data_IF_324209541612
#
_entry.id   IF_324209541612
#
_cell.length_a   1.000
_cell.length_b   1.000
_cell.length_c   1.000
_cell.angle_alpha   90.00
_cell.angle_beta   90.00
_cell.angle_gamma   90.00
#
_symmetry.space_group_name_H-M   'P 1'
#
loop_
_entity.id
_entity.type
_entity.pdbx_description
1 polymer ?
#
# COMPACT_ATOMS: atom_id res chain seq x y z
N UNK A 1 14.55 0.57 22.03
CA UNK A 1 13.50 -0.14 21.04
C UNK A 1 13.63 -1.75 20.31
N UNK A 2 13.13 -1.82 19.71
CA UNK A 2 13.05 -3.36 18.77
C UNK A 2 12.14 -3.63 17.51
N UNK A 3 12.29 -4.96 16.90
CA UNK A 3 11.29 -4.57 15.66
C UNK A 3 10.09 -4.19 15.33
N UNK A 4 8.71 -4.22 16.97
CA UNK A 4 7.81 -3.71 16.81
C UNK A 4 7.36 -2.39 17.32
N UNK A 5 8.48 -1.58 17.19
CA UNK A 5 8.30 0.01 17.00
C UNK A 5 8.77 0.22 15.18
N UNK A 6 8.72 -0.82 14.17
CA UNK A 6 8.95 -0.09 13.06
C UNK A 6 7.56 0.45 12.89
N UNK A 7 7.40 1.50 12.09
CA UNK A 7 5.96 2.20 11.61
C UNK A 7 6.36 2.98 10.71
N UNK A 8 7.31 3.92 10.17
CA UNK A 8 7.56 4.35 8.74
C UNK A 8 7.46 3.69 7.82
N UNK A 9 7.00 4.57 6.40
CA UNK A 9 7.04 3.83 5.26
C UNK A 9 8.39 3.35 5.11
N UNK A 10 9.37 3.75 5.57
CA UNK A 10 10.78 3.20 5.21
C UNK A 10 10.99 2.42 5.99
N UNK A 11 10.47 1.95 7.24
CA UNK A 11 10.89 0.54 7.71
C UNK A 11 9.61 -0.65 6.82
N UNK A 12 8.59 0.03 6.69
CA UNK A 12 7.69 -1.20 5.65
C UNK A 12 8.44 -1.47 4.59
N UNK A 13 9.31 -0.57 3.89
CA UNK A 13 10.21 -1.27 2.88
C UNK A 13 11.48 -2.09 2.83
N UNK A 14 11.84 -1.57 4.03
CA UNK A 14 13.61 -1.91 3.95
C UNK A 14 13.48 -2.99 5.18
N UNK A 15 12.44 -3.35 6.12
CA UNK A 15 12.45 -4.40 7.24
C UNK A 15 10.87 -5.59 6.87
N UNK A 16 9.82 -4.57 6.16
CA UNK A 16 8.63 -5.34 6.49
C UNK A 16 8.18 -6.64 5.15
N UNK A 17 8.74 -5.56 4.09
CA UNK A 17 8.28 -5.86 2.94
C UNK A 17 9.10 -7.46 2.03
N UNK A 18 10.62 -7.20 2.67
CA UNK A 18 11.20 -8.26 2.30
C UNK A 18 10.84 -9.50 2.86
N UNK A 19 10.79 -9.87 3.81
CA UNK A 19 9.79 -10.92 4.14
C UNK A 19 8.36 -11.17 4.31
N UNK A 20 7.44 -10.39 3.77
CA UNK A 20 6.39 -10.56 3.44
C UNK A 20 6.35 -11.69 2.52
N UNK A 21 5.34 -12.63 3.19
CA UNK A 21 4.90 -14.30 2.32
C UNK A 21 3.79 -13.99 1.81
N UNK A 22 3.45 -14.59 0.72
CA UNK A 22 2.18 -14.56 0.27
C UNK A 22 1.02 -15.06 1.00
N UNK A 23 1.09 -15.35 1.86
CA UNK A 23 0.10 -15.49 2.72
C UNK A 23 -0.51 -14.29 3.83
N UNK A 24 0.39 -12.99 3.58
CA UNK A 24 0.15 -11.88 4.25
C UNK A 24 -0.59 -10.91 3.19
N UNK A 25 -1.83 -10.49 4.30
CA UNK A 25 -2.50 -9.27 3.77
C UNK A 25 -1.75 -7.92 4.06
N UNK A 26 -2.15 -7.04 2.78
CA UNK A 26 -1.83 -5.68 2.98
C UNK A 26 -3.18 -4.87 2.51
N UNK A 27 -2.95 -3.63 3.14
CA UNK A 27 -4.17 -2.70 3.42
C UNK A 27 -3.63 -1.75 3.42
N UNK A 28 -3.98 -0.81 1.98
CA UNK A 28 -3.72 0.17 1.83
C UNK A 28 -4.74 1.56 1.92
N UNK A 29 -4.55 2.57 2.84
CA UNK A 29 -5.52 3.46 3.53
C UNK A 29 -4.92 4.67 2.99
N UNK A 30 -5.62 5.17 1.47
CA UNK A 30 -5.29 6.87 1.27
C UNK A 30 -6.40 7.79 1.07
N UNK A 31 -6.12 8.80 0.92
CA UNK A 31 -7.21 9.73 -0.08
C UNK A 31 -6.86 9.83 -1.74
N UNK A 32 -7.82 10.34 -2.25
CA UNK A 32 -7.32 10.62 -3.84
C UNK A 32 -6.59 12.31 -3.80
N UNK A 33 -6.20 12.68 -2.83
CA UNK A 33 -5.18 14.11 -2.63
C UNK A 33 -4.07 13.58 -2.35
N UNK A 34 -3.86 12.48 -1.96
CA UNK A 34 -2.37 11.85 -1.37
C UNK A 34 -1.88 11.84 -2.81
N UNK A 35 -0.17 11.55 -2.87
CA UNK A 35 0.37 10.93 -3.73
C UNK A 35 0.22 9.49 -4.30
N UNK A 36 -0.87 9.26 -5.41
CA UNK A 36 -1.29 8.50 -6.14
C UNK A 36 0.04 7.81 -6.86
N UNK A 37 0.69 8.04 -7.28
CA UNK A 37 1.91 7.92 -7.97
C UNK A 37 2.87 6.74 -7.41
N UNK A 38 3.13 7.55 -6.17
CA UNK A 38 4.36 6.73 -4.67
C UNK A 38 2.96 5.13 -4.16
N UNK A 39 1.77 5.88 -4.10
CA UNK A 39 1.20 4.53 -3.67
C UNK A 39 0.67 3.63 -4.59
N UNK A 40 0.71 3.67 -5.96
CA UNK A 40 0.92 3.11 -7.23
C UNK A 40 2.35 2.09 -7.14
N UNK A 41 3.40 2.34 -7.15
CA UNK A 41 4.53 1.95 -6.59
C UNK A 41 4.56 1.21 -5.71
N UNK A 42 4.77 1.64 -4.61
CA UNK A 42 4.64 0.76 -3.46
C UNK A 42 3.07 -0.68 -3.77
N UNK A 43 2.03 -0.18 -4.13
CA UNK A 43 1.26 -0.99 -4.28
C UNK A 43 1.94 -2.56 -5.15
N UNK A 44 2.76 -1.95 -6.16
CA UNK A 44 3.38 -3.27 -7.62
C UNK A 44 4.80 -3.58 -6.62
N UNK A 45 5.25 -2.86 -5.57
CA UNK A 45 6.08 -3.83 -5.13
C UNK A 45 5.75 -4.42 -4.03
N UNK A 46 4.52 -4.46 -3.24
CA UNK A 46 3.76 -5.36 -2.82
C UNK A 46 2.72 -6.95 -3.47
N UNK A 47 2.58 -6.41 -4.73
CA UNK A 47 2.36 -7.51 -5.82
C UNK A 47 3.11 -8.88 -6.07
N UNK A 48 4.57 -8.44 -5.92
CA UNK A 48 5.46 -9.27 -6.48
C UNK A 48 5.49 -10.52 -4.87
N UNK A 49 5.16 -9.67 -3.87
CA UNK A 49 5.19 -10.63 -2.56
C UNK A 49 3.71 -11.46 -2.24
N UNK A 50 2.69 -10.61 -2.39
CA UNK A 50 1.41 -11.51 -2.08
C UNK A 50 0.35 -10.99 -2.69
N UNK A 51 -0.74 -11.82 -3.05
CA UNK A 51 -2.36 -11.97 -4.00
C UNK A 51 -3.24 -10.46 -2.96
N UNK A 52 -2.88 -10.52 -1.48
CA UNK A 52 -3.76 -10.71 -0.42
C UNK A 52 -3.87 -8.94 -0.52
N UNK A 53 -3.84 -8.03 -1.86
CA UNK A 53 -3.60 -6.56 -1.25
C UNK A 53 -5.02 -5.94 -1.39
N UNK A 54 -5.60 -5.15 -0.67
CA UNK A 54 -6.98 -4.19 -0.13
C UNK A 54 -6.54 -2.86 -0.21
N UNK A 55 -7.50 -2.00 -0.56
CA UNK A 55 -7.82 -0.78 -0.25
C UNK A 55 -8.85 0.01 0.40
N UNK A 56 -8.34 1.16 1.23
CA UNK A 56 -9.78 2.24 1.26
C UNK A 56 -9.10 3.10 1.02
N UNK A 57 -9.69 3.78 0.01
CA UNK A 57 -9.43 5.17 -0.75
C UNK A 57 -10.90 6.07 -0.05
N UNK A 58 -10.52 7.29 0.22
CA UNK A 58 -11.31 8.13 0.67
C UNK A 58 -11.38 9.27 -0.74
N UNK A 59 -12.76 10.08 -0.88
CA UNK A 59 -12.57 10.74 -2.32
C UNK A 59 -13.54 11.87 -1.68
N UNK A 60 -12.59 13.05 -2.14
CA UNK A 60 -13.88 14.26 -2.35
C UNK A 60 -15.08 14.27 -3.89
N UNK A 61 -16.01 14.52 -3.08
CA UNK A 61 -17.08 14.53 -4.42
C UNK A 61 -16.56 15.24 -5.76
N UNK A 62 -16.65 14.62 -6.86
CA UNK A 62 -16.47 14.79 -8.23
C UNK A 62 -15.09 14.22 -8.48
N UNK A 63 -14.15 13.82 -7.41
CA UNK A 63 -12.85 12.79 -7.63
C UNK A 63 -13.00 11.23 -8.38
N UNK A 64 -12.17 10.62 -9.20
CA UNK A 64 -12.67 9.15 -9.17
C UNK A 64 -11.00 8.45 -9.36
N UNK A 65 -11.11 7.39 -8.61
CA UNK A 65 -10.11 6.67 -8.79
C UNK A 65 -9.62 6.39 -9.72
N UNK A 66 -8.10 6.54 -10.38
CA UNK A 66 -7.37 6.11 -11.23
C UNK A 66 -7.53 4.73 -11.83
N UNK A 67 -7.72 4.91 -12.83
CA UNK A 67 -7.92 3.16 -13.83
C UNK A 67 -6.97 2.06 -12.75
N UNK A 68 -5.20 2.18 -12.75
CA UNK A 68 -4.50 1.71 -12.09
C UNK A 68 -4.96 0.58 -10.67
N UNK A 69 -5.17 2.05 -10.12
CA UNK A 69 -5.79 1.71 -9.01
C UNK A 69 -7.01 1.06 -8.12
N UNK A 70 -7.94 1.25 -9.17
CA UNK A 70 -9.48 0.55 -9.49
C UNK A 70 -9.08 -1.13 -9.17
N UNK A 71 -7.76 -1.16 -10.17
CA UNK A 71 -7.78 -3.07 -9.97
C UNK A 71 -7.30 -3.55 -8.72
N UNK A 72 -7.03 -2.87 -8.08
CA UNK A 72 -6.33 -3.38 -6.35
C UNK A 72 -7.45 -4.48 -6.29
#
# INVERSE_FOLDING_TARGET
QGPQFSFSQEDLLTCILPSLTEIGTVVFIFTLDDNLTEAQVLVEQVKEKTAHIQALAHSTVGQTLPTPLRKL
#
